data_IF_092017100832
#
_entry.id   IF_092017100832
#
_cell.length_a   1.000
_cell.length_b   1.000
_cell.length_c   1.000
_cell.angle_alpha   90.00
_cell.angle_beta   90.00
_cell.angle_gamma   90.00
#
_symmetry.space_group_name_H-M   'P 1'
#
loop_
_entity.id
_entity.type
_entity.pdbx_description
1 polymer ?
#
# COMPACT_ATOMS: atom_id res chain seq x y z
N UNK A 1 8.83 5.41 -10.67
CA UNK A 1 9.76 5.27 -9.13
C UNK A 1 8.58 5.00 -7.63
N UNK A 2 9.35 4.47 -7.07
CA UNK A 2 8.54 3.81 -5.71
C UNK A 2 8.90 4.63 -4.67
N UNK A 3 7.82 5.03 -4.42
CA UNK A 3 8.38 6.05 -2.79
C UNK A 3 8.16 5.24 -1.83
N UNK A 4 6.88 4.72 -1.03
CA UNK A 4 6.71 3.97 0.15
C UNK A 4 6.06 2.43 -0.62
N UNK A 5 6.55 1.45 0.44
CA UNK A 5 6.13 0.00 -0.01
C UNK A 5 5.74 -0.80 1.44
N UNK A 6 4.66 -1.46 1.40
CA UNK A 6 3.78 -1.90 2.21
C UNK A 6 4.41 -3.63 2.25
N UNK A 7 5.20 -3.69 2.56
CA UNK A 7 6.28 -4.86 3.04
C UNK A 7 5.29 -6.16 4.11
N UNK A 8 4.21 -5.34 4.61
CA UNK A 8 3.46 -6.21 5.71
C UNK A 8 2.44 -7.12 4.99
N UNK A 9 1.89 -6.06 3.76
CA UNK A 9 0.80 -6.62 3.19
C UNK A 9 1.34 -7.95 2.09
N UNK A 10 2.25 -7.49 1.53
CA UNK A 10 2.75 -9.14 1.18
C UNK A 10 2.98 -10.31 1.89
N UNK A 11 3.38 -10.03 3.23
CA UNK A 11 3.68 -11.17 4.85
C UNK A 11 2.41 -11.65 4.91
N UNK A 12 1.61 -10.43 5.34
CA UNK A 12 0.21 -11.21 6.24
C UNK A 12 -1.21 -11.28 4.89
N UNK A 13 -0.78 -11.57 4.00
CA UNK A 13 -2.11 -11.27 2.85
C UNK A 13 -1.38 -12.22 1.58
N UNK A 14 -2.22 -13.16 0.79
CA UNK A 14 -2.36 -13.53 -0.38
C UNK A 14 -2.74 -12.39 -1.27
N UNK A 15 -1.62 -11.91 -2.35
CA UNK A 15 -2.94 -10.58 -3.45
C UNK A 15 -3.25 -11.42 -4.23
N UNK A 16 -4.03 -11.42 -4.90
CA UNK A 16 -5.01 -12.12 -5.98
C UNK A 16 -4.78 -10.74 -7.28
N UNK A 17 -5.59 -9.38 -6.95
CA UNK A 17 -6.11 -8.49 -8.00
C UNK A 17 -4.97 -6.94 -7.24
N UNK A 18 -4.45 -6.48 -8.70
CA UNK A 18 -4.19 -5.45 -8.26
C UNK A 18 -4.77 -4.31 -8.81
N UNK A 19 -4.82 -2.93 -8.52
CA UNK A 19 -5.34 -2.06 -9.12
C UNK A 19 -4.66 -0.93 -8.75
N UNK A 20 -4.21 0.19 -9.99
CA UNK A 20 -3.62 1.16 -9.89
C UNK A 20 -4.88 2.38 -9.66
N UNK A 21 -4.76 3.53 -8.65
CA UNK A 21 -5.52 4.49 -8.06
C UNK A 21 -4.62 6.15 -8.16
N UNK A 22 -5.57 6.66 -7.95
CA UNK A 22 -4.98 8.62 -7.99
C UNK A 22 -4.94 8.53 -6.77
N UNK A 23 -4.38 9.48 -5.89
CA UNK A 23 -4.62 10.13 -4.34
C UNK A 23 -5.44 11.36 -4.86
N UNK A 24 -6.13 11.90 -4.00
CA UNK A 24 -6.66 13.30 -4.01
C UNK A 24 -5.81 13.83 -2.99
N UNK A 25 -4.34 14.32 -3.27
CA UNK A 25 -3.43 14.86 -2.26
C UNK A 25 -3.85 16.40 -2.02
N UNK A 26 -3.10 17.00 -1.12
CA UNK A 26 -3.17 18.99 -1.11
C UNK A 26 -2.19 19.00 -1.75
N UNK A 27 -0.93 20.07 -2.06
CA UNK A 27 -0.42 20.45 -3.07
C UNK A 27 0.86 20.19 -1.88
N UNK A 28 0.47 20.48 -0.26
CA UNK A 28 1.98 20.62 0.48
C UNK A 28 2.15 18.97 0.67
N UNK A 29 1.32 17.99 0.62
CA UNK A 29 1.39 16.52 0.77
C UNK A 29 1.97 16.12 -0.32
N UNK A 30 1.73 16.72 -1.14
CA UNK A 30 2.65 16.31 -2.58
C UNK A 30 4.27 16.62 -2.59
N UNK A 31 4.41 17.82 -2.12
CA UNK A 31 6.12 17.52 -1.43
C UNK A 31 6.43 17.05 -0.49
N UNK A 32 5.62 16.80 0.70
CA UNK A 32 6.06 15.93 1.78
C UNK A 32 6.32 14.16 0.70
N UNK A 33 5.31 13.63 0.45
CA UNK A 33 5.20 12.21 -0.53
C UNK A 33 6.75 12.40 -1.59
N UNK A 34 6.98 13.99 -1.92
CA UNK A 34 8.42 13.48 -2.69
C UNK A 34 9.46 13.62 -2.25
N UNK A 35 9.25 13.72 -1.01
CA UNK A 35 10.84 13.78 0.37
C UNK A 35 10.36 12.63 0.57
N UNK A 36 9.81 11.87 0.16
CA UNK A 36 9.88 10.12 1.08
C UNK A 36 9.30 10.45 2.45
N UNK A 37 8.25 11.15 3.18
CA UNK A 37 7.76 11.55 4.03
C UNK A 37 6.65 11.07 4.43
N UNK A 38 6.54 9.84 3.84
CA UNK A 38 5.29 8.97 3.81
C UNK A 38 5.28 7.24 4.32
N UNK A 39 4.09 6.70 4.97
CA UNK A 39 4.08 5.55 5.84
C UNK A 39 2.90 5.34 5.18
N UNK A 40 2.76 4.20 4.64
CA UNK A 40 1.62 3.21 4.31
C UNK A 40 1.08 1.72 4.91
N UNK A 41 1.77 1.76 6.33
CA UNK A 41 2.33 0.54 6.80
C UNK A 41 1.23 -0.25 7.47
N UNK A 42 0.40 1.17 8.50
CA UNK A 42 -1.10 0.67 9.40
C UNK A 42 -2.22 0.90 8.24
N UNK A 43 -2.06 1.35 7.03
CA UNK A 43 -3.51 1.97 6.06
C UNK A 43 -4.35 0.41 5.43
N UNK A 44 -5.20 1.02 6.07
CA UNK A 44 -6.24 0.43 4.74
C UNK A 44 -7.18 1.11 3.89
N UNK A 45 -7.90 0.38 3.18
CA UNK A 45 -8.80 0.86 2.22
C UNK A 45 -10.44 0.74 2.27
N UNK A 46 -10.91 1.76 2.35
CA UNK A 46 -12.60 1.48 2.86
C UNK A 46 -13.18 2.00 1.55
N UNK A 47 -14.65 0.83 1.20
CA UNK A 47 -15.51 1.57 0.24
C UNK A 47 -16.78 2.34 1.04
N UNK A 48 -17.16 3.54 0.86
CA UNK A 48 -18.18 4.24 1.26
C UNK A 48 -18.87 4.77 0.29
N UNK A 49 -19.95 4.57 0.01
CA UNK A 49 -21.10 4.95 -1.10
C UNK A 49 -20.53 5.47 -2.03
N UNK A 50 -20.34 3.56 -2.49
CA UNK A 50 -19.29 3.41 -3.81
C UNK A 50 -18.15 4.31 -3.90
N UNK A 51 -18.01 5.10 -3.22
CA UNK A 51 -16.19 5.72 -3.10
C UNK A 51 -15.69 4.78 -2.59
N UNK A 52 -13.65 5.43 -2.96
CA UNK A 52 -12.81 3.99 -2.62
C UNK A 52 -12.22 5.65 -1.43
N UNK A 53 -11.70 4.78 -0.10
CA UNK A 53 -10.81 5.76 0.85
C UNK A 53 -9.84 5.27 1.82
N UNK A 54 -8.69 5.87 1.62
CA UNK A 54 -7.43 5.06 2.34
C UNK A 54 -7.53 5.80 3.63
N UNK A 55 -7.16 5.32 4.67
CA UNK A 55 -7.68 5.56 6.04
C UNK A 55 -6.10 4.82 7.12
N UNK A 56 -5.71 5.68 7.63
CA UNK A 56 -4.18 5.05 8.53
C UNK A 56 -3.12 5.26 7.42
N UNK A 57 -3.13 6.12 6.51
CA UNK A 57 -2.15 6.46 5.66
C UNK A 57 -1.19 7.52 6.11
N UNK A 58 -0.47 7.52 6.71
CA UNK A 58 0.41 8.96 7.42
C UNK A 58 1.34 9.85 6.29
N UNK A 59 1.24 10.92 6.20
CA UNK A 59 1.76 11.98 5.65
C UNK A 59 2.69 12.90 6.21
N UNK A 60 3.87 12.93 6.75
CA UNK A 60 4.47 13.70 7.51
C UNK A 60 3.88 14.98 6.81
N UNK A 61 3.30 16.33 7.88
CA UNK A 61 3.39 17.35 7.27
C UNK A 61 4.23 18.31 6.81
N UNK A 62 4.41 18.82 5.75
CA UNK A 62 5.54 19.86 5.21
C UNK A 62 6.35 20.86 6.10
N UNK A 63 7.57 20.70 6.79
CA UNK A 63 8.20 21.50 7.95
C UNK A 63 8.09 23.23 6.89
N UNK A 64 8.05 23.38 6.27
CA UNK A 64 8.22 24.99 5.34
C UNK A 64 6.66 25.31 4.95
N UNK A 65 5.58 24.53 5.93
CA UNK A 65 4.31 24.53 5.42
C UNK A 65 3.74 25.97 6.12
N UNK A 66 2.68 26.46 5.66
CA UNK A 66 1.92 27.45 6.80
C UNK A 66 1.29 26.26 7.77
N UNK A 67 0.92 26.99 8.33
CA UNK A 67 0.15 26.87 9.71
C UNK A 67 -1.43 25.79 9.33
N UNK A 68 -1.40 25.89 7.88
CA UNK A 68 -2.71 25.36 7.30
C UNK A 68 -2.46 24.33 7.23
N UNK A 69 -1.37 23.62 7.43
CA UNK A 69 -1.21 22.26 7.03
C UNK A 69 -2.55 20.93 7.33
N UNK A 70 -2.07 20.23 6.38
CA UNK A 70 -3.62 19.28 6.29
C UNK A 70 -2.95 17.97 7.69
N UNK A 71 -4.08 17.25 8.23
CA UNK A 71 -3.68 16.31 9.26
C UNK A 71 -2.80 15.12 8.72
N UNK A 72 -1.83 14.60 9.45
CA UNK A 72 -1.24 13.76 8.68
C UNK A 72 -1.74 12.19 8.73
N UNK A 73 -2.40 12.05 9.63
CA UNK A 73 -3.00 10.84 9.31
C UNK A 73 -5.26 10.98 8.38
N UNK A 74 -5.19 12.23 7.54
CA UNK A 74 -6.74 12.38 6.78
C UNK A 74 -6.83 11.42 5.95
N UNK A 75 -8.43 11.05 6.23
CA UNK A 75 -8.83 10.35 5.55
C UNK A 75 -8.84 10.72 3.51
N UNK A 76 -8.26 9.92 2.94
CA UNK A 76 -8.14 10.50 1.30
C UNK A 76 -9.19 9.56 0.39
N UNK A 77 -9.32 10.95 -0.66
CA UNK A 77 -10.47 9.42 -1.63
C UNK A 77 -8.85 9.13 -2.77
N UNK A 78 -9.76 7.80 -3.17
CA UNK A 78 -8.93 7.21 -4.40
C UNK A 78 -9.69 7.35 -5.75
N UNK A 79 -9.01 7.98 -6.89
CA UNK A 79 -9.57 7.99 -7.80
C UNK A 79 -9.19 6.69 -9.08
N UNK A 80 -10.54 5.95 -8.67
CA UNK A 80 -10.43 4.40 -9.95
C UNK A 80 -11.70 4.75 -10.91
N UNK A 81 -11.48 4.17 -11.86
CA UNK A 81 -13.04 4.26 -12.56
C UNK A 81 -14.23 3.26 -12.08
N UNK A 82 -15.49 3.92 -12.79
CA UNK A 82 -16.28 3.16 -11.87
C UNK A 82 -16.60 1.80 -12.13
N UNK A 83 -16.38 1.17 -13.07
CA UNK A 83 -16.32 -0.27 -13.83
C UNK A 83 -15.19 -1.22 -12.59
N UNK A 84 -14.36 -0.69 -12.18
CA UNK A 84 -13.09 -1.16 -11.30
C UNK A 84 -13.67 -1.11 -10.06
N UNK A 85 -14.19 -0.01 -9.45
CA UNK A 85 -15.22 0.14 -7.80
C UNK A 85 -15.86 -1.32 -7.87
N UNK A 86 -16.80 -1.43 -9.03
CA UNK A 86 -18.09 -2.17 -8.99
C UNK A 86 -17.37 -3.62 -8.70
N UNK A 87 -16.07 -3.89 -9.45
CA UNK A 87 -15.68 -5.18 -9.35
C UNK A 87 -14.69 -5.28 -8.13
N UNK A 88 -14.25 -4.47 -7.50
CA UNK A 88 -13.85 -4.57 -6.12
C UNK A 88 -15.03 -4.92 -4.85
N UNK A 89 -15.93 -3.82 -5.35
CA UNK A 89 -16.98 -3.67 -4.14
C UNK A 89 -17.49 -5.48 -3.90
N UNK A 90 -17.60 -6.05 -5.39
CA UNK A 90 -18.01 -7.28 -5.38
C UNK A 90 -17.40 -8.14 -4.59
N UNK A 91 -16.29 -7.93 -5.10
CA UNK A 91 -15.45 -9.38 -4.48
C UNK A 91 -14.96 -8.94 -3.07
N UNK A 92 -15.10 -7.79 -2.27
CA UNK A 92 -14.80 -7.67 -1.10
C UNK A 92 -15.82 -8.00 -0.18
N UNK A 93 -17.53 -7.97 -1.05
CA UNK A 93 -18.54 -8.38 -0.15
C UNK A 93 -18.05 -10.07 0.54
N UNK A 94 -17.25 -10.62 -0.14
CA UNK A 94 -17.40 -12.08 -0.14
C UNK A 94 -16.12 -12.10 1.46
N UNK A 95 -16.72 -13.07 2.18
CA UNK A 95 -15.92 -12.83 3.42
C UNK A 95 -14.63 -13.74 3.42
N UNK A 96 -14.07 -12.82 4.04
CA UNK A 96 -11.94 -12.86 4.32
C UNK A 96 -11.06 -12.48 2.85
N UNK A 97 -12.12 -11.51 2.30
CA UNK A 97 -10.96 -10.44 1.32
C UNK A 97 -11.19 -8.68 1.63
N UNK A 98 -10.05 -8.71 2.00
CA UNK A 98 -9.82 -7.06 2.40
C UNK A 98 -9.12 -6.11 1.28
N UNK A 99 -9.41 -4.95 1.15
CA UNK A 99 -8.72 -4.15 0.26
C UNK A 99 -7.20 -3.37 0.96
N UNK A 100 -5.78 -3.72 0.72
CA UNK A 100 -4.66 -3.55 1.30
C UNK A 100 -4.08 -2.75 0.22
N UNK A 101 -3.47 -1.75 0.39
CA UNK A 101 -2.43 -0.27 0.09
C UNK A 101 -1.29 -1.55 0.08
N UNK A 102 -0.65 -1.45 -1.42
CA UNK A 102 0.73 -2.04 -1.77
C UNK A 102 1.84 -1.33 -1.44
N UNK A 103 2.10 -0.10 -2.81
CA UNK A 103 2.99 0.79 -2.56
C UNK A 103 2.44 2.14 -3.22
N UNK A 104 3.42 3.28 -2.57
CA UNK A 104 2.74 4.54 -3.31
C UNK A 104 4.16 4.82 -4.40
N UNK A 105 3.57 5.18 -5.60
CA UNK A 105 4.53 5.40 -7.11
C UNK A 105 4.21 6.74 -7.33
N UNK A 106 5.29 7.41 -7.70
CA UNK A 106 5.24 8.48 -9.24
C UNK A 106 5.34 7.50 -10.36
N UNK A 107 4.72 8.40 -11.11
CA UNK A 107 3.54 7.66 -12.28
C UNK A 107 3.43 8.97 -13.54
N UNK A 108 3.99 9.20 -14.47
CA UNK A 108 4.01 10.42 -15.03
C UNK A 108 4.00 12.13 -14.11
N UNK A 109 4.53 11.68 -13.16
CA UNK A 109 4.49 13.59 -12.68
C UNK A 109 4.01 13.28 -11.25
N UNK A 110 2.85 12.46 -11.34
CA UNK A 110 1.42 12.06 -10.15
C UNK A 110 1.68 11.31 -9.54
N UNK A 111 1.38 11.56 -8.43
CA UNK A 111 1.45 9.96 -6.92
C UNK A 111 0.42 9.26 -7.30
N UNK A 112 0.45 8.08 -7.76
CA UNK A 112 -0.31 7.11 -7.91
C UNK A 112 -0.27 6.28 -6.39
N UNK A 113 -1.31 5.35 -6.22
CA UNK A 113 -1.43 4.14 -4.78
C UNK A 113 -1.37 2.37 -6.02
N UNK A 114 -0.88 1.80 -5.53
CA UNK A 114 -1.43 0.71 -5.97
C UNK A 114 -1.97 -0.08 -4.44
N UNK A 115 -3.64 -0.63 -5.15
CA UNK A 115 -4.00 -1.26 -4.10
C UNK A 115 -5.00 -2.85 -4.25
N UNK A 116 -4.34 -3.89 -3.54
CA UNK A 116 -5.32 -5.04 -3.61
C UNK A 116 -6.10 -5.20 -2.89
N UNK A 117 -6.66 -6.18 -3.68
CA UNK A 117 -7.44 -7.41 -3.24
C UNK A 117 -6.87 -8.78 -2.66
N UNK A 118 -6.94 -8.76 -1.46
CA UNK A 118 -6.22 -9.66 -0.67
C UNK A 118 -7.02 -10.58 0.55
N UNK A 119 -6.37 -11.97 0.89
CA UNK A 119 -7.28 -12.73 1.55
C UNK A 119 -5.99 -12.98 2.68
N UNK A 120 -6.69 -12.66 4.00
CA UNK A 120 -5.66 -13.34 4.77
C UNK A 120 -4.99 -14.31 5.35
N UNK A 121 -3.47 -14.86 5.30
CA UNK A 121 -2.86 -15.24 5.45
C UNK A 121 -3.08 -16.61 7.14
N UNK A 122 -3.64 -18.15 6.94
CA UNK A 122 -3.75 -18.50 8.24
C UNK A 122 -1.76 -18.58 8.69
N UNK A 123 -1.97 -18.72 10.15
CA UNK A 123 -0.89 -18.58 11.24
C UNK A 123 0.23 -19.62 10.39
N UNK A 124 -0.33 -20.93 10.26
CA UNK A 124 0.36 -22.09 8.98
C UNK A 124 1.38 -21.16 8.34
N UNK A 125 0.43 -20.72 7.26
CA UNK A 125 0.72 -20.27 6.11
C UNK A 125 2.03 -19.26 5.77
N UNK A 126 1.87 -18.53 7.32
CA UNK A 126 2.91 -17.49 7.64
C UNK A 126 4.60 -18.37 8.09
N UNK A 127 4.50 -19.00 8.92
CA UNK A 127 5.30 -19.94 8.79
C UNK A 127 6.11 -20.51 8.14
N UNK A 128 5.31 -20.97 7.38
CA UNK A 128 5.91 -22.01 5.76
C UNK A 128 6.94 -20.55 4.85
N UNK A 129 5.79 -19.44 5.19
CA UNK A 129 6.86 -18.12 4.47
C UNK A 129 7.95 -18.13 4.92
N UNK A 130 7.81 -17.95 6.24
CA UNK A 130 9.13 -17.72 6.82
C UNK A 130 10.42 -18.22 6.53
N UNK A 131 10.11 -19.78 6.82
CA UNK A 131 11.14 -21.01 6.19
C UNK A 131 11.57 -20.89 5.11
N UNK A 132 10.46 -20.38 4.35
CA UNK A 132 11.25 -20.41 2.81
C UNK A 132 12.47 -19.30 2.70
N UNK A 133 11.91 -18.32 3.27
CA UNK A 133 12.87 -16.93 3.01
C UNK A 133 14.34 -17.08 3.93
N UNK A 134 13.98 -18.13 5.47
CA UNK A 134 15.04 -18.18 5.83
C UNK A 134 15.85 -19.12 5.12
N UNK A 135 15.69 -20.09 4.16
CA UNK A 135 16.10 -21.41 3.50
C UNK A 135 16.96 -20.05 2.07
N UNK A 136 16.14 -19.38 1.63
CA UNK A 136 16.90 -18.70 0.79
C UNK A 136 17.74 -17.29 0.75
N UNK A 137 17.51 -17.28 2.10
CA UNK A 137 18.75 -16.50 3.11
C UNK A 137 19.44 -17.00 3.12
N UNK A 138 19.83 -18.41 3.58
CA UNK A 138 20.98 -18.67 3.49
C UNK A 138 21.76 -19.11 2.55
N UNK A 139 20.85 -19.69 1.52
CA UNK A 139 21.31 -20.32 -0.05
C UNK A 139 22.17 -18.97 -0.41
N UNK A 140 21.73 -18.07 -0.42
CA UNK A 140 22.50 -16.16 -1.34
C UNK A 140 23.90 -16.06 -0.03
N UNK A 141 23.39 -16.79 1.11
CA UNK A 141 25.24 -16.53 1.64
C UNK A 141 25.75 -17.46 1.33
N UNK A 142 25.87 -18.70 1.37
CA UNK A 142 26.56 -19.66 0.77
C UNK A 142 27.35 -19.64 -0.34
N UNK A 143 26.14 -18.93 -1.61
CA UNK A 143 26.83 -18.73 -3.31
C UNK A 143 27.88 -17.66 -3.21
N UNK A 144 27.55 -16.34 -2.25
CA UNK A 144 28.26 -15.32 -2.18
C UNK A 144 29.72 -15.73 -1.41
N UNK A 145 29.82 -16.02 -0.23
CA UNK A 145 31.23 -16.79 0.15
C UNK A 145 32.03 -17.82 -0.68
N UNK A 146 31.24 -18.73 -1.45
CA UNK A 146 31.98 -19.32 -2.79
C UNK A 146 32.23 -18.79 -3.89
N UNK A 147 32.04 -17.38 -4.14
CA UNK A 147 32.20 -17.04 -5.49
C UNK A 147 33.50 -15.37 -5.07
N UNK A 148 34.27 -16.28 -3.97
CA UNK A 148 35.73 -15.23 -3.26
C UNK A 148 36.55 -16.22 -3.46
#
# INVERSE_FOLDING_TARGET
MIIANNKKAFFDYFIEEKYEAGIELKGSEVKSIKAGKVSIKESFVRIINDEIFIMGMSVVPWEYGSVYNPEERRVRKLLLHRKEIKKIHEKVKIKGYTIVPLDVHLSKGYVKIQIAIAKGKKNYDKRESIAKKDQERNLKREFKSNNR
#
